data_IF_886333943842
#
_entry.id   IF_886333943842
#
_cell.length_a   1.000
_cell.length_b   1.000
_cell.length_c   1.000
_cell.angle_alpha   90.00
_cell.angle_beta   90.00
_cell.angle_gamma   90.00
#
_symmetry.space_group_name_H-M   'P 1'
#
loop_
_entity.id
_entity.type
_entity.pdbx_description
1 polymer ?
#
# COMPACT_ATOMS: atom_id res chain seq x y z
N UNK A 1 28.93 3.74 -9.37
CA UNK A 1 28.09 2.34 -9.46
C UNK A 1 27.34 2.40 -7.77
N UNK A 2 26.66 3.20 -7.27
CA UNK A 2 26.17 3.22 -5.82
C UNK A 2 24.94 2.28 -5.53
N UNK A 3 24.96 1.02 -5.22
CA UNK A 3 24.01 0.14 -5.07
C UNK A 3 23.09 0.81 -3.88
N UNK A 4 22.60 1.54 -4.27
CA UNK A 4 21.26 2.21 -3.03
C UNK A 4 20.58 1.28 -2.25
N UNK A 5 20.86 0.86 -1.10
CA UNK A 5 19.92 0.09 -0.22
C UNK A 5 18.19 0.83 -0.20
N UNK A 6 17.68 0.55 -0.85
CA UNK A 6 16.18 1.37 -0.86
C UNK A 6 15.70 0.96 0.69
N UNK A 7 15.45 2.38 1.65
CA UNK A 7 14.95 1.99 2.67
C UNK A 7 13.86 1.35 2.58
N UNK A 8 13.35 1.13 3.84
CA UNK A 8 11.65 0.46 3.82
C UNK A 8 11.04 1.19 3.40
N UNK A 9 10.99 2.35 3.62
CA UNK A 9 10.53 3.71 3.05
C UNK A 9 9.83 3.91 1.85
N UNK A 10 11.44 3.54 0.83
CA UNK A 10 11.28 3.48 -0.93
C UNK A 10 10.52 2.29 -1.05
N UNK A 11 10.82 1.38 -0.38
CA UNK A 11 10.46 -0.18 -0.88
C UNK A 11 8.95 -0.05 -0.56
N UNK A 12 8.08 0.57 0.75
CA UNK A 12 6.40 0.89 0.73
C UNK A 12 6.26 1.71 -0.44
N UNK A 13 6.82 3.30 -0.45
CA UNK A 13 6.33 4.08 -1.60
C UNK A 13 6.71 3.48 -2.91
N UNK A 14 7.57 2.39 -3.24
CA UNK A 14 7.07 2.21 -4.40
C UNK A 14 6.40 0.56 -4.70
N UNK A 15 6.09 -0.03 -3.50
CA UNK A 15 5.02 -1.29 -3.53
C UNK A 15 3.97 -0.92 -4.02
N UNK A 16 3.77 -1.62 -5.83
CA UNK A 16 2.20 -1.99 -6.65
C UNK A 16 2.12 -3.24 -6.03
N UNK A 17 0.70 -3.54 -5.97
CA UNK A 17 0.35 -4.42 -5.95
C UNK A 17 0.32 -5.39 -7.49
N UNK A 18 0.12 -4.63 -8.57
CA UNK A 18 0.32 -5.57 -9.76
C UNK A 18 -0.32 -6.60 -10.31
N UNK A 19 -0.05 -7.34 -10.42
CA UNK A 19 -0.47 -8.84 -10.44
C UNK A 19 -1.05 -9.89 -9.14
N UNK A 20 -0.44 -9.20 -8.35
CA UNK A 20 -0.26 -9.78 -6.81
C UNK A 20 -1.84 -9.80 -6.15
N UNK A 21 -1.77 -10.61 -5.39
CA UNK A 21 -3.55 -10.65 -4.85
C UNK A 21 -3.22 -9.29 -3.54
N UNK A 22 -4.47 -9.00 -3.42
CA UNK A 22 -4.62 -7.80 -2.26
C UNK A 22 -4.04 -8.46 -1.19
N UNK A 23 -4.69 -8.97 -0.56
CA UNK A 23 -3.63 -9.76 0.41
C UNK A 23 -2.17 -10.10 1.03
N UNK A 24 -1.72 -10.60 -0.17
CA UNK A 24 -0.14 -10.88 -0.52
C UNK A 24 0.26 -9.36 -0.18
N UNK A 25 0.32 -7.94 -0.87
CA UNK A 25 0.60 -6.76 -1.07
C UNK A 25 -0.02 -6.31 0.25
N UNK A 26 -0.60 -6.19 1.14
CA UNK A 26 -1.40 -5.77 2.84
C UNK A 26 -0.44 -6.56 3.56
N UNK A 27 -0.18 -7.98 3.11
CA UNK A 27 0.51 -8.41 4.31
C UNK A 27 2.29 -7.84 3.92
N UNK A 28 2.71 -7.64 2.99
CA UNK A 28 4.01 -7.09 2.47
C UNK A 28 4.20 -5.53 2.82
N UNK A 29 2.79 -5.19 2.88
CA UNK A 29 3.07 -3.38 3.11
C UNK A 29 3.08 -3.79 4.94
N UNK A 30 2.13 -4.40 5.34
CA UNK A 30 2.41 -4.07 6.80
C UNK A 30 3.36 -4.77 7.74
N UNK A 31 4.46 -5.41 6.98
CA UNK A 31 5.77 -5.96 7.09
C UNK A 31 6.62 -4.72 7.13
N UNK A 32 6.60 -4.66 5.79
CA UNK A 32 7.88 -3.02 5.46
C UNK A 32 6.94 -2.06 6.42
N UNK A 33 6.05 -1.34 6.80
CA UNK A 33 5.30 -0.45 7.75
C UNK A 33 5.48 -0.53 9.09
N UNK A 34 5.41 -1.90 9.42
CA UNK A 34 6.01 -2.08 11.07
C UNK A 34 7.74 -1.62 11.53
N UNK A 35 8.16 -2.23 10.20
CA UNK A 35 9.66 -1.78 9.77
C UNK A 35 10.09 -0.60 9.85
N UNK A 36 9.48 0.47 9.09
CA UNK A 36 9.38 2.04 8.64
C UNK A 36 9.02 3.06 9.80
N UNK A 37 9.17 4.01 9.85
CA UNK A 37 9.05 4.60 10.93
C UNK A 37 7.57 5.95 10.05
N UNK A 38 6.88 5.27 9.88
CA UNK A 38 5.23 5.93 8.79
C UNK A 38 4.55 6.05 10.00
N UNK A 39 3.78 7.35 9.82
CA UNK A 39 2.81 7.16 10.68
C UNK A 39 0.92 6.40 9.83
N UNK A 40 0.51 6.02 10.37
CA UNK A 40 -1.33 5.66 9.54
C UNK A 40 -1.60 6.34 8.41
N UNK A 41 -1.51 7.34 8.44
CA UNK A 41 -1.58 8.47 7.50
C UNK A 41 -1.29 8.41 5.98
N UNK A 42 0.35 8.11 6.20
CA UNK A 42 1.11 7.94 5.27
C UNK A 42 1.45 6.43 4.63
N UNK A 43 1.32 5.75 5.64
CA UNK A 43 0.29 4.08 5.15
C UNK A 43 -0.66 4.27 4.21
N UNK A 44 -1.74 4.66 4.62
CA UNK A 44 -2.72 4.90 3.91
C UNK A 44 -2.87 5.48 2.45
N UNK A 45 -1.92 6.71 2.60
CA UNK A 45 -1.87 7.25 1.52
C UNK A 45 -1.15 6.49 0.16
N UNK A 46 -0.06 5.72 0.61
CA UNK A 46 0.50 5.31 -0.12
C UNK A 46 0.07 3.63 -0.33
N UNK A 47 -0.83 3.03 0.26
CA UNK A 47 -1.38 1.95 0.05
C UNK A 47 -2.43 1.80 -1.07
N UNK A 48 -3.37 3.25 -1.09
CA UNK A 48 -4.48 3.62 -1.84
C UNK A 48 -3.47 4.06 -3.31
N UNK A 49 -2.31 4.30 -3.16
CA UNK A 49 -1.31 4.79 -4.71
C UNK A 49 -0.83 3.47 -4.95
N UNK A 50 -0.49 2.56 -4.10
CA UNK A 50 -0.02 1.60 -5.13
C UNK A 50 -0.90 -0.19 -4.94
N UNK A 51 -2.10 0.38 -4.45
CA UNK A 51 -3.17 -0.75 -5.03
C UNK A 51 -3.86 -0.36 -6.42
N UNK A 52 -4.31 -1.58 -7.23
CA UNK A 52 -4.84 -1.06 -8.35
C UNK A 52 -6.32 0.05 -8.12
N UNK A 53 -6.25 0.70 -9.41
CA UNK A 53 -7.22 1.43 -9.13
C UNK A 53 -8.60 0.75 -9.10
N UNK A 54 -8.72 0.12 -9.89
CA UNK A 54 -10.53 -0.82 -10.39
C UNK A 54 -10.58 -1.04 -8.71
N UNK A 55 -9.62 -1.79 -8.02
CA UNK A 55 -9.69 -2.07 -6.45
C UNK A 55 -10.03 -1.21 -5.42
N UNK A 56 -9.14 -0.04 -5.51
CA UNK A 56 -9.02 1.42 -4.60
C UNK A 56 -10.78 1.86 -5.66
N UNK A 57 -11.29 1.71 -6.25
CA UNK A 57 -12.78 2.33 -7.16
C UNK A 57 -13.83 1.03 -6.19
N UNK A 58 -13.47 0.35 -6.44
CA UNK A 58 -14.29 -1.26 -5.61
C UNK A 58 -14.46 -0.71 -4.16
N UNK A 59 -13.51 -0.57 -3.41
CA UNK A 59 -13.13 -0.37 -1.95
C UNK A 59 -13.84 0.79 -1.64
N UNK A 60 -14.35 1.89 -2.16
CA UNK A 60 -14.63 3.46 -2.39
C UNK A 60 -16.12 3.07 -2.61
N UNK A 61 -16.36 2.71 -3.89
CA UNK A 61 -18.07 1.97 -3.98
C UNK A 61 -18.32 1.18 -2.68
N UNK A 62 -17.69 0.23 -2.07
CA UNK A 62 -18.15 -0.72 -1.21
C UNK A 62 -18.65 0.48 0.37
N UNK A 63 -17.12 1.20 0.49
CA UNK A 63 -17.53 2.05 1.54
C UNK A 63 -18.67 3.33 1.54
N UNK A 64 -19.13 3.52 0.02
CA UNK A 64 -19.66 4.85 -0.11
C UNK A 64 -21.58 3.84 0.47
N UNK A 65 -21.38 2.33 -0.40
CA UNK A 65 -22.48 1.37 0.48
C UNK A 65 -22.86 0.76 1.24
N UNK A 66 -21.66 1.04 1.70
CA UNK A 66 -21.66 0.51 3.66
C UNK A 66 -22.11 1.58 5.01
N UNK A 67 -22.37 2.90 3.77
CA UNK A 67 -22.97 4.17 4.99
C UNK A 67 -24.51 4.11 4.78
N UNK A 68 -24.87 3.26 5.44
CA UNK A 68 -26.74 3.25 4.89
C UNK A 68 -26.99 2.67 6.57
#
# INVERSE_FOLDING_TARGET
MTTGTLTTSDQLFRLQQGTTSVNDYTLYFRTLGAASSWNETALLGAYRQGLNPDICAAMALYDDSIGL
#
